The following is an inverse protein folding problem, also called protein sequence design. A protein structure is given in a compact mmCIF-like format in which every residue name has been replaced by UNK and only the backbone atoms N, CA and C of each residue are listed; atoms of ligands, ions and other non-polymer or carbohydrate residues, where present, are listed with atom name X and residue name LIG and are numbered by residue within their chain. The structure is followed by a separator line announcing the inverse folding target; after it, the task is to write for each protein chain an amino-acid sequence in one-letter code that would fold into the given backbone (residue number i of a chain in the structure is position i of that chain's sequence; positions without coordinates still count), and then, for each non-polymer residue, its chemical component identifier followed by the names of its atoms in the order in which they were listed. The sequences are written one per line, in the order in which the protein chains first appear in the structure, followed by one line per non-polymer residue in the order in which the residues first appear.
data_IF_676912760247
#
_entry.id   IF_676912760247
#
_cell.length_a   1.000
_cell.length_b   1.000
_cell.length_c   1.000
_cell.angle_alpha   90.00
_cell.angle_beta   90.00
_cell.angle_gamma   90.00
#
_symmetry.space_group_name_H-M   'P 1'
#
loop_
_entity.id
_entity.type
_entity.pdbx_description
1 polymer ?
#
# COMPACT_ATOMS: atom_id res chain seq x y z
N UNK A 1 -15.49 17.64 -4.32
CA UNK A 1 -13.37 17.45 -4.75
C UNK A 1 -13.17 16.81 -3.22
N UNK A 2 -13.10 15.68 -2.70
CA UNK A 2 -12.73 14.89 -1.56
C UNK A 2 -11.16 15.61 -1.25
N UNK A 3 -11.03 15.97 0.24
CA UNK A 3 -9.80 16.61 0.61
C UNK A 3 -8.99 15.61 1.50
N UNK A 4 -7.61 15.34 1.47
CA UNK A 4 -7.17 14.79 1.96
C UNK A 4 -6.45 15.57 2.77
N UNK A 5 -5.63 15.18 4.24
CA UNK A 5 -4.60 15.43 4.67
C UNK A 5 -3.28 14.23 4.87
N UNK A 6 -2.03 14.65 4.69
CA UNK A 6 -0.42 14.03 4.75
C UNK A 6 -0.65 14.18 6.54
N UNK A 7 -0.86 12.98 6.69
CA UNK A 7 -0.01 12.90 8.20
C UNK A 7 0.74 11.56 8.40
N UNK A 8 1.44 11.38 7.47
CA UNK A 8 2.45 10.42 7.25
C UNK A 8 3.70 10.57 8.39
N UNK A 9 4.62 10.07 9.44
CA UNK A 9 5.30 9.89 10.22
C UNK A 9 6.75 10.55 9.30
N UNK A 10 6.87 9.85 8.35
CA UNK A 10 8.11 9.90 7.25
C UNK A 10 7.97 11.84 6.92
N UNK A 11 6.96 12.61 7.30
CA UNK A 11 6.93 14.13 6.85
C UNK A 11 6.63 14.04 5.38
N UNK A 12 6.85 14.94 4.67
CA UNK A 12 6.56 15.62 2.87
C UNK A 12 6.77 14.02 1.90
N UNK A 13 5.79 13.48 1.37
CA UNK A 13 5.49 12.07 0.51
C UNK A 13 5.44 12.43 -0.99
N UNK A 14 7.08 12.44 -1.91
CA UNK A 14 5.96 11.87 -3.23
C UNK A 14 5.23 11.14 -3.25
N UNK A 15 3.87 11.64 -4.17
CA UNK A 15 2.85 10.99 -4.34
C UNK A 15 2.86 11.32 -6.04
N UNK A 16 3.10 9.63 -6.47
CA UNK A 16 3.36 9.68 -7.99
C UNK A 16 1.99 9.56 -8.68
N UNK A 17 0.38 9.43 -8.02
CA UNK A 17 -0.56 9.47 -7.93
C UNK A 17 -0.95 11.05 -8.23
N UNK A 18 -0.13 11.67 -7.79
CA UNK A 18 -0.82 12.80 -7.88
C UNK A 18 -0.03 13.94 -8.47
N UNK A 19 1.72 13.34 -9.17
CA UNK A 19 2.59 13.71 -9.83
C UNK A 19 3.42 14.92 -9.21
N UNK A 20 3.13 15.02 -7.96
CA UNK A 20 4.09 16.19 -6.72
C UNK A 20 4.32 15.59 -5.00
N UNK A 21 5.24 16.59 -4.86
CA UNK A 21 5.36 16.35 -3.42
C UNK A 21 4.00 16.66 -2.36
N UNK A 22 3.70 16.24 -1.44
CA UNK A 22 2.91 16.70 -0.41
C UNK A 22 3.09 16.90 0.96
N UNK A 23 3.59 17.87 1.49
CA UNK A 23 3.94 18.21 2.88
C UNK A 23 3.12 17.52 4.18
N UNK A 24 4.37 17.61 5.15
CA UNK A 24 3.20 16.97 6.16
C UNK A 24 2.56 17.31 7.16
N UNK A 25 1.34 17.21 7.18
CA UNK A 25 0.10 18.10 7.34
C UNK A 25 -0.53 18.94 6.24
N UNK A 26 -0.23 18.74 5.41
CA UNK A 26 -0.82 19.68 4.34
C UNK A 26 -2.05 18.84 3.68
N UNK A 27 -3.14 19.69 3.59
CA UNK A 27 -4.68 19.64 2.93
C UNK A 27 -4.57 19.64 1.85
N UNK A 28 -5.18 18.51 0.97
CA UNK A 28 -4.75 19.00 -0.75
C UNK A 28 -6.19 18.81 -1.34
N UNK A 29 -6.64 19.04 -2.44
CA UNK A 29 -7.62 18.67 -3.04
C UNK A 29 -7.75 16.90 -4.03
N UNK A 30 -8.62 16.42 -4.19
CA UNK A 30 -8.51 15.15 -4.81
C UNK A 30 -9.50 14.93 -5.98
N UNK A 31 -9.41 13.98 -7.09
CA UNK A 31 -10.84 13.57 -7.42
C UNK A 31 -11.14 12.07 -6.09
N UNK A 32 -12.48 11.74 -6.67
CA UNK A 32 -12.90 10.56 -5.91
C UNK A 32 -12.04 9.30 -5.98
N UNK A 33 -11.24 8.94 -7.32
CA UNK A 33 -10.25 7.96 -8.09
C UNK A 33 -9.65 7.98 -7.31
N UNK A 34 -8.97 9.30 -7.29
CA UNK A 34 -7.53 9.12 -6.32
C UNK A 34 -7.56 9.07 -4.62
N UNK A 35 -9.00 9.42 -4.47
CA UNK A 35 -8.97 9.72 -3.00
C UNK A 35 -9.27 8.11 -2.65
N UNK A 36 -9.80 7.38 -2.83
CA UNK A 36 -10.64 5.74 -2.90
C UNK A 36 -8.92 5.10 -2.61
N UNK A 37 -8.10 5.71 -3.61
CA UNK A 37 -6.34 4.52 -3.55
C UNK A 37 -6.07 5.39 -2.07
N UNK A 38 -5.09 6.78 -2.20
CA UNK A 38 -5.14 7.34 -1.08
C UNK A 38 -5.67 7.13 0.81
N UNK A 39 -6.65 6.55 0.68
CA UNK A 39 -7.66 6.22 2.10
C UNK A 39 -7.27 5.07 2.48
N UNK A 40 -7.41 4.05 1.67
CA UNK A 40 -6.43 2.78 1.60
C UNK A 40 -5.26 3.00 2.55
N UNK A 41 -4.26 3.84 2.84
CA UNK A 41 -3.24 4.09 3.22
C UNK A 41 -3.28 4.95 4.65
N UNK A 42 -4.14 4.33 5.47
CA UNK A 42 -4.39 4.73 6.48
C UNK A 42 -3.95 5.49 7.62
N UNK A 43 -2.83 5.22 7.69
CA UNK A 43 -0.99 5.38 8.47
C UNK A 43 -0.47 7.06 7.89
N UNK A 44 -1.18 6.64 6.66
CA UNK A 44 -0.28 8.17 5.87
C UNK A 44 -1.47 9.54 5.32
N UNK A 45 -2.42 8.92 5.29
CA UNK A 45 -3.42 10.11 4.89
C UNK A 45 -4.48 9.84 5.80
N UNK A 46 -5.57 10.88 6.03
CA UNK A 46 -6.75 11.33 6.44
C UNK A 46 -7.41 12.08 5.74
N UNK A 47 -8.86 12.01 5.97
CA UNK A 47 -9.95 12.55 5.42
C UNK A 47 -10.11 13.93 5.89
N UNK A 48 -9.74 15.23 5.14
CA UNK A 48 -9.97 16.69 5.70
C UNK A 48 -11.23 17.55 5.81
N UNK A 49 -12.56 16.29 4.47
CA UNK A 49 -13.31 17.33 4.61
C UNK A 49 -14.67 16.36 4.31
N UNK A 50 -15.71 16.41 4.35
CA UNK A 50 -16.90 15.91 4.55
C UNK A 50 -17.16 14.58 3.42
N UNK A 51 -17.06 15.25 2.46
CA UNK A 51 -16.92 14.50 0.97
C UNK A 51 -16.04 13.26 1.48
N UNK A 52 -14.63 13.23 1.45
CA UNK A 52 -13.26 12.45 2.11
C UNK A 52 -13.87 11.26 3.21
N UNK A 53 -14.38 12.26 4.63
CA UNK A 53 -15.15 10.87 5.21
C UNK A 53 -16.26 10.29 4.83
N UNK A 54 -16.98 10.87 3.86
CA UNK A 54 -17.87 9.60 3.54
C UNK A 54 -17.35 8.36 2.41
N UNK A 55 -16.50 8.91 1.93
CA UNK A 55 -16.10 7.63 0.98
C UNK A 55 -15.11 7.20 1.53
N UNK A 56 -14.29 7.16 2.84
CA UNK A 56 -13.57 6.22 3.49
C UNK A 56 -14.55 5.61 4.04
N UNK A 57 -15.39 6.01 4.78
CA UNK A 57 -17.07 4.85 5.44
C UNK A 57 -17.27 4.15 4.55
N UNK A 58 -17.39 4.33 3.60
CA UNK A 58 -17.90 3.21 2.33
C UNK A 58 -16.72 2.23 2.22
N UNK A 59 -15.69 2.79 2.23
CA UNK A 59 -14.64 1.43 1.62
C UNK A 59 -14.23 0.86 2.93
N UNK A 60 -14.09 0.99 3.59
CA UNK A 60 -14.02 0.17 5.33
C UNK A 60 -15.51 -0.70 4.96
N UNK A 61 -16.49 -0.54 5.00
CA UNK A 61 -17.80 -0.89 4.93
C UNK A 61 -18.02 -2.40 3.84
N UNK A 62 -17.13 -1.58 2.39
CA UNK A 62 -16.61 -3.02 1.60
C UNK A 62 -15.60 -3.89 1.43
N UNK A 63 -14.17 -3.38 2.51
CA UNK A 63 -13.56 -4.60 2.92
C UNK A 63 -13.81 -5.90 3.92
N UNK A 64 -14.53 -5.69 4.42
CA UNK A 64 -15.57 -6.60 5.46
C UNK A 64 -16.24 -7.72 4.93
N UNK A 65 -16.86 -7.52 3.68
CA UNK A 65 -17.54 -8.18 2.96
C UNK A 65 -16.66 -9.46 1.70
N UNK A 66 -15.56 -9.64 1.40
CA UNK A 66 -14.96 -10.19 0.68
C UNK A 66 -13.83 -10.88 1.69
N UNK A 67 -13.87 -11.24 2.76
CA UNK A 67 -12.82 -12.41 3.40
C UNK A 67 -13.50 -13.88 3.40
N UNK A 68 -13.07 -14.43 2.23
CA UNK A 68 -13.16 -15.69 1.65
C UNK A 68 -12.74 -16.06 0.89
N UNK A 69 -11.52 -15.82 0.65
CA UNK A 69 -10.52 -16.52 -0.09
C UNK A 69 -9.07 -16.89 -0.06
N UNK A 70 -9.19 -18.12 0.91
CA UNK A 70 -8.12 -18.64 1.59
C UNK A 70 -6.66 -18.44 0.50
N UNK A 71 -5.76 -18.29 1.68
CA UNK A 71 -3.99 -18.16 1.22
C UNK A 71 -3.88 -19.92 1.61
N UNK A 72 -4.25 -20.68 0.76
CA UNK A 72 -3.95 -22.39 1.03
C UNK A 72 -2.25 -21.88 0.81
N UNK A 73 -1.56 -21.65 2.04
CA UNK A 73 -0.30 -21.75 1.58
C UNK A 73 0.35 -23.19 1.42
N UNK A 74 0.79 -23.54 0.26
CA UNK A 74 1.57 -23.99 -0.42
C UNK A 74 3.10 -23.88 -0.37
N UNK A 75 3.97 -24.05 1.06
CA UNK A 75 5.06 -24.38 0.97
C UNK A 75 5.70 -25.48 1.63
N UNK A 76 6.12 -26.20 0.43
CA UNK A 76 7.04 -27.08 0.24
C UNK A 76 8.01 -26.92 -0.64
N UNK A 77 9.14 -27.08 -0.65
CA UNK A 77 10.48 -27.81 0.13
C UNK A 77 11.78 -27.41 -0.09
N UNK A 78 12.72 -26.86 0.95
CA UNK A 78 13.80 -26.50 0.38
C UNK A 78 15.06 -27.18 -0.06
N UNK A 79 15.45 -27.51 -1.36
CA UNK A 79 16.35 -28.94 -2.06
C UNK A 79 17.56 -28.27 -2.39
N UNK A 80 18.47 -27.44 -1.51
CA UNK A 80 19.93 -27.06 -1.62
C UNK A 80 20.68 -27.74 -0.45
N UNK A 81 21.66 -28.84 -1.26
CA UNK A 81 22.81 -29.37 -0.54
C UNK A 81 23.81 -28.93 -1.59
N UNK A 82 24.43 -27.95 -2.04
CA UNK A 82 26.04 -27.83 -0.39
C UNK A 82 26.94 -28.62 -2.19
N UNK A 83 27.67 -27.35 -1.99
CA UNK A 83 28.88 -27.53 -3.12
C UNK A 83 29.81 -29.04 -2.61
N UNK A 84 30.18 -30.00 -3.30
CA UNK A 84 31.22 -30.73 -3.48
C UNK A 84 32.78 -31.05 -4.64
N UNK A 85 33.71 -29.92 -4.21
CA UNK A 85 34.84 -30.47 -5.34
C UNK A 85 34.99 -31.54 -5.73
N UNK A 86 35.95 -31.39 -6.96
CA UNK A 86 36.06 -33.01 -7.57
C UNK A 86 36.95 -32.67 -8.30
N UNK A 87 38.66 -32.36 -7.84
CA UNK A 87 39.91 -32.58 -8.78
C UNK A 87 39.84 -33.38 -9.44
N UNK A 88 40.05 -33.36 -11.07
CA UNK A 88 40.54 -34.63 -11.78
C UNK A 88 41.09 -33.89 -12.93
N UNK A 89 42.31 -33.87 -13.21
CA UNK A 89 43.60 -34.64 -14.01
C UNK A 89 42.59 -35.82 -15.39
N UNK A 90 43.16 -35.40 -16.19
CA UNK A 90 44.40 -35.72 -17.42
C UNK A 90 44.15 -35.46 -18.50
N UNK A 91 45.02 -34.94 -19.07
CA UNK A 91 45.34 -35.43 -20.56
C UNK A 91 44.64 -35.00 -21.67
#
# INVERSE_FOLDING_TARGET
MPKLKNISPLGALDVPLLRRVVDAGEVFDTTEDQARVLLLQSDNYQPADKAAKTLAASLTAQQDGDGAASHDGDNEDAGTPASGEGEGEDQ
#
